data_IF_360269541292
#
_entry.id   IF_360269541292
#
_cell.length_a   1.000
_cell.length_b   1.000
_cell.length_c   1.000
_cell.angle_alpha   90.00
_cell.angle_beta   90.00
_cell.angle_gamma   90.00
#
_symmetry.space_group_name_H-M   'P 1'
#
loop_
_entity.id
_entity.type
_entity.pdbx_description
1 polymer ?
#
# COMPACT_ATOMS: atom_id res chain seq x y z
N UNK A 1 -39.20 43.61 -29.10
CA UNK A 1 -38.39 43.44 -27.92
C UNK A 1 -37.91 41.94 -27.80
N UNK A 2 -36.46 42.30 -27.70
CA UNK A 2 -35.62 41.30 -27.59
C UNK A 2 -35.60 40.77 -25.87
N UNK A 3 -35.82 39.76 -25.31
CA UNK A 3 -35.35 38.72 -24.00
C UNK A 3 -33.71 37.82 -24.14
N UNK A 4 -32.92 38.80 -24.19
CA UNK A 4 -31.30 38.48 -23.65
C UNK A 4 -31.47 36.93 -21.99
N UNK A 5 -31.43 35.89 -22.90
CA UNK A 5 -30.77 35.16 -21.20
C UNK A 5 -29.65 34.56 -21.88
N UNK A 6 -28.43 34.70 -21.04
CA UNK A 6 -26.90 34.02 -21.25
C UNK A 6 -26.74 33.04 -20.16
N UNK A 7 -26.66 32.15 -19.63
CA UNK A 7 -25.72 31.71 -18.78
C UNK A 7 -25.39 29.93 -19.13
N UNK A 8 -24.50 29.68 -19.13
CA UNK A 8 -23.98 28.41 -19.42
C UNK A 8 -23.54 28.26 -17.86
N UNK A 9 -24.22 26.65 -18.08
CA UNK A 9 -23.44 25.81 -16.91
C UNK A 9 -23.98 24.17 -16.83
N UNK A 10 -23.74 23.59 -17.49
CA UNK A 10 -24.25 21.74 -17.21
C UNK A 10 -22.74 20.85 -17.91
N UNK A 11 -21.86 21.19 -17.45
CA UNK A 11 -20.68 20.20 -17.42
C UNK A 11 -20.17 20.20 -15.97
N UNK A 12 -20.80 19.72 -14.88
CA UNK A 12 -20.25 19.09 -13.34
C UNK A 12 -20.90 17.91 -13.06
N UNK A 13 -21.59 17.33 -13.55
CA UNK A 13 -22.18 15.61 -13.25
C UNK A 13 -21.52 14.74 -12.95
N UNK A 14 -20.16 15.07 -13.36
CA UNK A 14 -19.27 13.05 -13.71
C UNK A 14 -18.39 13.09 -12.28
N UNK A 15 -17.87 14.40 -11.80
CA UNK A 15 -16.93 14.30 -10.99
C UNK A 15 -17.33 13.39 -9.50
N UNK A 16 -18.23 13.53 -8.72
CA UNK A 16 -19.01 12.94 -7.45
C UNK A 16 -19.58 11.55 -7.34
N UNK A 17 -19.05 10.75 -8.67
CA UNK A 17 -19.14 9.40 -8.80
C UNK A 17 -18.30 8.52 -8.36
N UNK A 18 -16.79 9.02 -7.81
CA UNK A 18 -16.02 8.59 -7.58
C UNK A 18 -15.39 8.88 -6.46
N UNK A 19 -16.25 9.47 -5.51
CA UNK A 19 -15.74 9.03 -3.86
C UNK A 19 -16.37 8.20 -3.32
N UNK A 20 -15.18 7.31 -2.97
CA UNK A 20 -15.62 6.43 -2.14
C UNK A 20 -16.48 6.41 -0.67
N UNK A 21 -17.43 6.09 -0.16
CA UNK A 21 -18.39 6.63 0.55
C UNK A 21 -17.89 5.80 1.67
N UNK A 22 -16.74 5.42 1.90
CA UNK A 22 -16.00 5.05 3.09
C UNK A 22 -15.20 5.82 4.20
N UNK A 23 -16.01 6.86 4.25
CA UNK A 23 -15.41 7.97 5.16
C UNK A 23 -15.58 7.18 6.75
N UNK A 24 -16.36 6.29 6.77
CA UNK A 24 -16.54 6.42 8.72
C UNK A 24 -16.93 4.65 9.05
N UNK A 25 -16.22 3.75 8.56
CA UNK A 25 -15.81 2.34 9.26
C UNK A 25 -14.25 2.94 9.76
N UNK A 26 -13.96 3.07 11.10
CA UNK A 26 -12.75 2.95 11.93
C UNK A 26 -12.42 1.69 11.50
N UNK A 27 -11.43 1.23 10.35
CA UNK A 27 -11.27 -0.29 10.21
C UNK A 27 -9.73 -0.11 10.65
N UNK A 28 -9.91 -0.30 11.98
CA UNK A 28 -9.02 -0.54 13.43
C UNK A 28 -7.52 -0.89 12.12
N UNK A 29 -7.27 -0.64 11.38
CA UNK A 29 -5.24 -1.08 11.35
C UNK A 29 -4.52 -0.18 12.55
N UNK A 30 -5.03 0.39 13.24
CA UNK A 30 -4.07 1.26 14.37
C UNK A 30 -4.04 1.01 15.63
N UNK A 31 -5.44 0.42 16.31
CA UNK A 31 -5.22 0.32 17.89
C UNK A 31 -4.68 -1.10 18.29
N UNK A 32 -3.82 -1.92 17.88
CA UNK A 32 -3.38 -3.31 18.22
C UNK A 32 -1.87 -2.61 18.43
N UNK A 33 -1.70 -1.66 19.18
CA UNK A 33 -0.41 -1.35 19.09
C UNK A 33 -0.46 -1.50 20.40
N UNK A 34 0.37 -2.56 20.98
CA UNK A 34 1.06 -3.26 22.35
C UNK A 34 2.45 -2.75 22.28
N UNK A 35 2.72 -2.11 23.21
CA UNK A 35 4.30 -0.65 22.96
C UNK A 35 4.32 -0.12 22.00
N UNK A 36 3.80 -0.13 20.89
CA UNK A 36 3.55 0.86 20.14
C UNK A 36 4.53 0.28 19.02
N UNK A 37 4.64 -1.31 19.27
CA UNK A 37 4.65 -2.50 17.43
C UNK A 37 3.42 -2.83 17.44
N UNK A 38 3.45 -2.82 15.89
CA UNK A 38 2.27 -3.70 15.10
C UNK A 38 2.94 -4.76 14.44
N UNK A 39 1.55 -5.85 14.44
CA UNK A 39 1.80 -6.90 13.53
C UNK A 39 1.75 -6.68 12.04
N UNK A 40 2.75 -6.60 11.44
CA UNK A 40 3.03 -7.24 10.49
C UNK A 40 3.11 -8.59 9.39
N UNK A 41 2.61 -8.96 8.29
CA UNK A 41 3.23 -10.12 7.22
C UNK A 41 4.28 -10.01 6.65
N UNK A 42 5.33 -10.21 7.05
CA UNK A 42 6.78 -10.09 7.11
C UNK A 42 6.96 -11.37 5.58
N UNK A 43 7.36 -10.65 4.30
CA UNK A 43 7.65 -11.80 3.41
C UNK A 43 9.36 -11.23 3.38
N UNK A 44 10.12 -12.51 3.35
CA UNK A 44 11.44 -12.75 2.70
C UNK A 44 11.87 -12.42 0.90
N UNK A 45 12.97 -12.78 0.48
CA UNK A 45 13.11 -13.12 -0.62
C UNK A 45 12.90 -14.24 -1.21
N UNK A 46 12.18 -15.30 -0.75
CA UNK A 46 11.89 -16.92 -0.88
C UNK A 46 10.36 -16.55 -1.11
N UNK A 47 9.94 -15.40 -0.51
CA UNK A 47 8.27 -15.39 -0.98
C UNK A 47 7.67 -16.18 0.41
N UNK A 48 8.21 -16.33 1.36
CA UNK A 48 7.29 -17.00 2.71
C UNK A 48 6.74 -15.98 3.66
N UNK A 49 5.85 -15.67 4.21
CA UNK A 49 4.94 -14.80 4.66
C UNK A 49 5.23 -15.47 6.43
N UNK A 50 5.74 -14.89 6.85
CA UNK A 50 5.80 -15.00 8.39
C UNK A 50 4.91 -13.82 9.38
N UNK A 51 4.27 -14.07 10.35
CA UNK A 51 3.77 -12.54 11.27
C UNK A 51 4.90 -12.24 12.16
N UNK A 52 5.16 -10.97 12.08
CA UNK A 52 6.01 -10.10 12.65
C UNK A 52 5.84 -8.96 13.10
N UNK A 53 6.20 -8.97 15.22
CA UNK A 53 5.89 -7.67 15.39
C UNK A 53 7.08 -6.73 15.21
N UNK A 54 6.59 -5.40 14.43
CA UNK A 54 7.61 -4.30 14.24
C UNK A 54 7.42 -2.86 14.63
N UNK A 55 7.99 -1.94 15.42
CA UNK A 55 7.62 -0.78 15.12
C UNK A 55 8.12 -0.21 13.76
N UNK A 56 7.81 1.02 13.72
CA UNK A 56 8.06 2.13 13.06
C UNK A 56 9.75 2.34 12.98
N UNK A 57 10.54 2.79 14.31
CA UNK A 57 11.77 2.67 14.02
C UNK A 57 12.28 1.40 13.60
N UNK A 58 11.82 0.52 13.74
CA UNK A 58 12.71 -0.58 13.52
C UNK A 58 12.41 -0.92 12.10
N UNK A 59 11.79 -0.94 11.35
CA UNK A 59 11.40 -0.41 9.69
C UNK A 59 12.16 0.61 9.00
N UNK A 60 12.25 1.74 9.40
CA UNK A 60 13.44 2.55 9.40
C UNK A 60 15.05 2.65 9.66
N UNK A 61 15.18 1.90 10.51
CA UNK A 61 16.47 0.94 10.47
C UNK A 61 16.91 -0.12 9.72
N UNK A 62 16.08 -0.65 9.61
CA UNK A 62 15.82 -1.85 8.50
C UNK A 62 16.51 -1.60 6.99
N UNK A 63 15.43 -0.72 6.65
CA UNK A 63 15.65 0.67 5.46
C UNK A 63 17.03 1.07 5.60
N UNK A 64 16.91 1.88 6.27
CA UNK A 64 18.76 2.23 6.50
C UNK A 64 19.78 1.61 6.50
N UNK A 65 20.30 0.63 6.72
CA UNK A 65 21.01 -0.46 7.18
C UNK A 65 20.94 -1.16 5.74
N UNK A 66 20.13 -1.11 4.88
CA UNK A 66 20.09 -1.74 3.67
C UNK A 66 20.64 -1.01 2.90
N UNK A 67 20.49 0.61 2.92
CA UNK A 67 21.67 1.12 2.49
C UNK A 67 22.58 1.57 2.61
N UNK A 68 23.31 0.68 2.56
CA UNK A 68 24.86 0.65 2.96
C UNK A 68 25.31 0.87 1.95
N UNK A 69 27.00 1.77 2.32
CA UNK A 69 27.58 2.73 1.49
C UNK A 69 28.15 2.61 -0.15
N UNK A 70 26.73 2.34 -0.81
CA UNK A 70 26.57 2.54 -2.23
C UNK A 70 27.43 4.02 -2.78
N UNK A 71 28.80 3.63 -3.15
CA UNK A 71 29.45 4.37 -4.17
C UNK A 71 28.93 5.03 -5.02
N UNK A 72 29.10 6.48 -4.84
CA UNK A 72 28.09 7.36 -5.39
C UNK A 72 28.52 7.51 -6.91
N UNK A 73 28.07 6.68 -7.86
CA UNK A 73 27.57 7.01 -9.47
C UNK A 73 27.53 8.50 -9.57
N UNK A 74 29.00 9.47 -9.71
CA UNK A 74 28.69 10.66 -10.30
C UNK A 74 28.03 10.40 -11.64
N UNK A 75 26.64 11.28 -11.18
CA UNK A 75 25.58 11.68 -12.27
C UNK A 75 24.47 11.27 -11.87
N UNK A 76 23.47 10.60 -10.89
CA UNK A 76 22.17 10.10 -10.36
C UNK A 76 21.04 11.06 -10.04
N UNK A 77 20.08 11.22 -10.71
CA UNK A 77 18.80 12.06 -9.67
C UNK A 77 19.04 11.90 -8.11
N UNK A 78 19.15 12.40 -7.21
CA UNK A 78 18.69 12.21 -5.89
C UNK A 78 17.85 11.85 -5.57
N UNK A 79 17.44 10.20 -5.39
CA UNK A 79 16.32 10.06 -4.65
C UNK A 79 16.44 10.40 -3.11
N UNK A 80 15.01 11.07 -2.34
CA UNK A 80 15.48 11.06 -1.02
C UNK A 80 15.31 9.89 -0.04
N UNK A 81 15.85 9.72 1.01
CA UNK A 81 16.04 8.91 2.08
C UNK A 81 14.14 8.80 2.01
N UNK A 82 13.94 7.65 3.13
CA UNK A 82 13.07 7.80 3.85
C UNK A 82 13.01 7.87 5.32
N UNK A 83 12.09 9.05 5.62
CA UNK A 83 11.95 9.71 7.29
C UNK A 83 10.66 9.15 8.05
N UNK A 84 10.83 9.14 9.21
CA UNK A 84 9.43 8.73 9.80
C UNK A 84 7.84 9.73 9.51
N UNK A 85 8.32 10.47 9.00
CA UNK A 85 7.21 10.99 8.28
C UNK A 85 6.69 10.26 7.39
N UNK A 86 7.82 9.75 5.78
CA UNK A 86 6.87 9.18 5.72
C UNK A 86 6.02 7.58 6.24
N UNK A 87 6.70 6.57 6.93
CA UNK A 87 6.65 5.70 7.65
C UNK A 87 4.82 5.68 8.29
N UNK A 88 4.76 6.98 9.29
CA UNK A 88 3.73 7.39 9.71
C UNK A 88 2.06 7.81 8.67
N UNK A 89 2.66 7.97 7.93
CA UNK A 89 1.39 8.15 6.54
C UNK A 89 0.96 6.46 6.27
N UNK A 90 1.20 5.78 6.42
CA UNK A 90 0.91 4.16 6.48
C UNK A 90 0.42 4.13 7.92
N UNK A 91 0.13 4.39 8.81
CA UNK A 91 -1.16 4.44 10.01
C UNK A 91 -2.01 5.14 9.77
N UNK A 92 -3.19 4.31 10.07
CA UNK A 92 -4.81 5.31 9.80
C UNK A 92 -4.69 6.63 11.14
N UNK A 93 -4.53 6.11 12.04
CA UNK A 93 -3.90 7.50 13.25
C UNK A 93 -3.70 8.49 12.62
N UNK A 94 -2.75 8.90 11.64
CA UNK A 94 -1.96 9.63 11.33
C UNK A 94 -2.26 10.14 9.92
N UNK A 95 -3.24 9.18 9.36
CA UNK A 95 -4.14 9.52 7.99
C UNK A 95 -5.06 10.89 8.25
N UNK A 96 -4.95 12.15 7.88
CA UNK A 96 -5.99 12.84 7.75
C UNK A 96 -7.20 12.31 6.12
N UNK A 97 -6.70 11.89 5.32
CA UNK A 97 -7.47 11.24 4.45
C UNK A 97 -6.68 9.49 4.18
N UNK A 98 -7.57 8.32 3.69
CA UNK A 98 -6.89 7.43 3.34
C UNK A 98 -6.87 7.61 1.68
N UNK A 99 -6.47 8.08 0.97
CA UNK A 99 -6.18 8.10 -0.10
C UNK A 99 -5.30 7.63 -0.70
N UNK A 100 -5.04 6.05 -1.81
CA UNK A 100 -4.26 5.67 -2.27
C UNK A 100 -2.98 6.31 -2.59
N UNK A 101 -1.69 5.68 -2.24
CA UNK A 101 -0.53 6.31 -2.72
C UNK A 101 1.42 5.26 -2.71
N UNK A 102 1.34 5.54 -3.64
CA UNK A 102 2.51 4.84 -4.03
C UNK A 102 3.53 5.59 -4.17
N UNK A 103 4.98 5.43 -2.74
CA UNK A 103 5.77 6.49 -2.89
C UNK A 103 7.18 5.56 -3.24
N UNK A 104 8.16 6.05 -4.34
CA UNK A 104 9.50 5.51 -3.93
C UNK A 104 10.51 6.83 -3.25
N UNK A 105 11.23 5.87 -2.53
CA UNK A 105 12.12 7.05 -1.44
C UNK A 105 13.66 5.89 -1.91
N UNK A 106 14.69 6.32 -1.55
CA UNK A 106 16.35 5.41 -1.75
C UNK A 106 15.93 4.26 -0.78
N UNK A 107 16.04 3.46 -1.47
CA UNK A 107 15.90 1.89 -0.90
C UNK A 107 14.18 1.00 -0.30
N UNK A 108 13.39 1.99 -0.66
CA UNK A 108 12.25 1.26 -0.42
C UNK A 108 10.50 2.29 -1.06
N UNK A 109 10.11 1.20 -1.68
CA UNK A 109 8.96 1.62 -2.06
C UNK A 109 7.56 1.56 -0.81
N UNK A 110 6.98 2.65 -0.49
CA UNK A 110 5.96 2.59 -0.30
C UNK A 110 4.36 2.55 -0.24
N UNK A 111 3.97 1.60 0.03
CA UNK A 111 2.40 1.55 -0.54
C UNK A 111 0.72 1.58 0.35
N UNK A 112 0.46 2.58 0.09
CA UNK A 112 -0.76 3.07 0.98
C UNK A 112 -1.78 2.60 -0.16
N UNK A 113 -3.17 1.73 0.06
CA UNK A 113 -4.06 1.30 -0.34
C UNK A 113 -5.23 0.11 0.39
N UNK A 114 -5.86 0.93 1.13
CA UNK A 114 -6.93 0.03 1.53
C UNK A 114 -7.22 -1.17 0.70
N UNK A 115 -7.26 -2.51 1.90
CA UNK A 115 -7.03 -2.51 3.07
C UNK A 115 -5.54 -2.63 3.36
N UNK A 116 -4.37 -2.57 1.87
CA UNK A 116 -3.49 -3.15 1.90
C UNK A 116 -2.34 -1.76 2.71
N UNK A 117 -1.23 -2.15 2.97
CA UNK A 117 -0.08 -0.76 3.65
C UNK A 117 0.86 -1.72 3.77
N UNK A 118 1.85 -1.27 2.85
CA UNK A 118 3.16 -2.08 2.69
C UNK A 118 4.30 -1.38 2.41
N UNK A 119 5.94 -1.68 3.01
CA UNK A 119 6.61 -1.23 3.19
C UNK A 119 7.27 -2.36 1.95
N UNK A 120 7.89 -2.41 0.93
CA UNK A 120 8.86 -3.13 0.21
C UNK A 120 10.24 -2.57 0.33
N UNK A 121 11.39 -3.08 0.46
CA UNK A 121 13.00 -3.18 0.64
C UNK A 121 13.07 -4.07 -0.83
N UNK A 122 14.70 -4.28 -0.69
CA UNK A 122 15.80 -4.90 -1.79
C UNK A 122 15.42 -6.46 -1.12
N UNK A 123 15.03 -6.66 -0.28
CA UNK A 123 15.06 -8.15 -0.05
C UNK A 123 14.04 -8.92 1.26
N UNK A 124 12.71 -7.80 1.79
CA UNK A 124 11.73 -7.58 2.38
C UNK A 124 10.65 -6.89 2.46
N UNK A 125 9.48 -7.47 2.41
CA UNK A 125 8.39 -7.30 2.34
C UNK A 125 7.61 -7.05 3.85
N UNK A 126 7.26 -5.87 4.21
CA UNK A 126 6.54 -5.71 5.39
C UNK A 126 4.81 -5.31 4.86
N UNK A 127 3.60 -5.98 5.61
CA UNK A 127 2.42 -5.85 4.92
C UNK A 127 1.83 -5.73 6.59
N UNK A 128 0.79 -4.43 6.14
CA UNK A 128 0.14 -4.28 7.61
C UNK A 128 -1.36 -4.33 7.01
N UNK A 129 -2.20 -5.24 7.93
CA UNK A 129 -3.49 -5.60 7.55
C UNK A 129 -4.48 -5.38 8.60
N UNK A 130 -5.58 -5.10 8.32
CA UNK A 130 -6.55 -5.23 9.49
C UNK A 130 -6.71 -6.18 10.09
N UNK A 131 -7.06 -6.35 11.93
CA UNK A 131 -7.60 -7.79 12.43
C UNK A 131 -8.77 -8.11 11.46
N UNK A 132 -8.58 -9.38 11.53
CA UNK A 132 -9.91 -10.05 10.91
C UNK A 132 -9.16 -10.76 9.56
N UNK A 133 -8.15 -10.02 8.61
CA UNK A 133 -7.63 -10.43 7.46
C UNK A 133 -7.37 -11.69 7.07
N UNK A 134 -7.59 -12.82 7.45
CA UNK A 134 -7.23 -14.18 7.39
C UNK A 134 -7.30 -14.24 5.78
N UNK A 135 -8.27 -14.10 4.98
CA UNK A 135 -8.67 -14.61 3.68
C UNK A 135 -7.65 -13.17 2.75
N UNK A 136 -7.58 -12.20 3.25
CA UNK A 136 -6.17 -11.67 2.48
C UNK A 136 -4.99 -11.68 2.57
N UNK A 137 -4.29 -12.35 4.05
CA UNK A 137 -3.11 -13.03 4.57
C UNK A 137 -2.96 -14.30 3.73
N UNK A 138 -3.85 -15.32 3.26
CA UNK A 138 -4.31 -16.06 2.36
C UNK A 138 -3.64 -16.25 0.89
N UNK A 139 -4.59 -14.78 0.08
CA UNK A 139 -4.62 -14.36 -0.78
C UNK A 139 -2.97 -13.47 -1.14
N UNK A 140 -2.48 -13.33 -0.21
CA UNK A 140 -1.08 -12.19 -0.14
C UNK A 140 0.16 -13.36 -0.01
N UNK A 141 0.20 -14.66 0.53
CA UNK A 141 0.37 -15.86 0.23
C UNK A 141 1.03 -16.03 -0.87
N UNK A 142 -0.59 -16.58 -1.26
CA UNK A 142 -0.38 -17.39 -2.83
C UNK A 142 -0.06 -16.17 -3.94
N UNK A 143 -0.26 -14.54 -3.39
CA UNK A 143 0.35 -13.74 -4.79
C UNK A 143 2.04 -13.74 -4.75
N UNK A 144 2.55 -13.94 -3.50
CA UNK A 144 3.94 -13.67 -3.37
C UNK A 144 4.56 -15.10 -3.97
N UNK A 145 4.10 -16.22 -3.54
CA UNK A 145 4.71 -17.42 -4.62
C UNK A 145 4.12 -17.85 -6.02
N UNK A 146 3.20 -17.38 -6.49
CA UNK A 146 3.19 -17.03 -7.64
C UNK A 146 4.22 -16.05 -8.19
N UNK A 147 4.77 -15.20 -7.90
CA UNK A 147 4.82 -13.93 -8.30
C UNK A 147 7.11 -14.51 -8.34
N UNK A 148 6.84 -14.84 -7.07
CA UNK A 148 8.46 -15.49 -7.11
C UNK A 148 8.64 -16.84 -7.74
N UNK A 149 7.84 -17.12 -8.63
CA UNK A 149 8.11 -19.16 -9.43
C UNK A 149 8.10 -17.91 -10.94
N UNK A 150 7.11 -16.99 -11.19
CA UNK A 150 7.07 -16.04 -12.52
C UNK A 150 8.25 -15.34 -12.32
N UNK A 151 8.69 -14.77 -11.97
CA UNK A 151 9.22 -13.55 -11.58
C UNK A 151 10.80 -13.86 -11.50
N UNK A 152 11.58 -15.40 -12.01
CA UNK A 152 12.61 -15.35 -11.97
C UNK A 152 13.97 -14.50 -12.34
N UNK A 153 13.88 -13.80 -13.33
CA UNK A 153 14.78 -12.60 -14.10
C UNK A 153 14.44 -11.31 -13.85
N UNK A 154 13.90 -11.04 -12.31
CA UNK A 154 13.26 -9.99 -11.66
C UNK A 154 13.99 -9.75 -10.83
N UNK A 155 14.04 -8.52 -9.76
CA UNK A 155 14.66 -8.28 -8.76
C UNK A 155 13.32 -8.18 -7.59
N UNK A 156 13.36 -9.04 -6.50
CA UNK A 156 12.16 -9.31 -5.43
C UNK A 156 11.87 -7.78 -5.47
N UNK A 157 12.29 -6.81 -4.84
CA UNK A 157 11.01 -5.53 -4.94
C UNK A 157 9.95 -5.44 -5.85
N UNK A 158 10.51 -5.70 -7.20
CA UNK A 158 9.64 -5.53 -8.20
C UNK A 158 8.87 -6.52 -8.07
N UNK A 159 8.66 -8.35 -7.64
CA UNK A 159 7.86 -9.00 -7.96
C UNK A 159 6.94 -9.05 -6.29
N UNK A 160 7.55 -8.65 -5.40
CA UNK A 160 7.00 -7.90 -4.26
C UNK A 160 5.65 -6.59 -4.40
N UNK A 161 6.28 -5.98 -5.31
CA UNK A 161 5.33 -4.58 -6.00
C UNK A 161 4.27 -5.05 -6.35
N UNK A 162 4.30 -6.19 -7.42
CA UNK A 162 3.74 -6.93 -8.36
C UNK A 162 2.96 -7.94 -7.67
N UNK A 163 3.00 -8.49 -6.66
CA UNK A 163 1.94 -9.46 -5.53
C UNK A 163 1.36 -8.47 -4.90
N UNK A 164 1.85 -7.65 -4.12
CA UNK A 164 1.12 -6.59 -3.44
C UNK A 164 -0.23 -6.06 -4.83
N UNK A 165 -0.05 -5.35 -5.42
CA UNK A 165 -0.89 -4.70 -6.02
C UNK A 165 -1.83 -6.10 -6.97
N UNK A 166 -1.25 -7.25 -7.52
CA UNK A 166 -2.18 -8.32 -7.51
C UNK A 166 -2.90 -8.59 -6.83
N UNK A 167 -2.79 -8.74 -5.48
CA UNK A 167 -3.58 -8.88 -4.15
C UNK A 167 -4.21 -7.61 -4.56
N UNK A 168 -4.43 -6.52 -4.26
CA UNK A 168 -5.64 -5.55 -4.16
C UNK A 168 -6.16 -5.71 -5.54
N UNK A 169 -5.85 -6.08 -7.16
CA UNK A 169 -7.12 -6.40 -7.77
C UNK A 169 -7.44 -7.19 -7.74
N UNK A 170 -7.17 -8.46 -7.17
CA UNK A 170 -8.13 -9.27 -6.87
C UNK A 170 -8.89 -9.21 -5.57
N UNK A 171 -8.42 -8.93 -4.50
CA UNK A 171 -9.42 -8.34 -3.30
C UNK A 171 -10.71 -7.55 -3.87
N UNK A 172 -10.28 -6.44 -4.75
CA UNK A 172 -11.60 -5.55 -5.60
C UNK A 172 -12.35 -6.09 -6.46
N UNK A 173 -11.52 -6.98 -7.12
CA UNK A 173 -12.71 -7.96 -7.90
C UNK A 173 -13.63 -8.52 -6.98
N UNK A 174 -13.04 -9.73 -5.98
CA UNK A 174 -14.14 -10.26 -5.28
C UNK A 174 -15.45 -9.53 -4.34
N UNK A 175 -14.77 -8.15 -3.73
CA UNK A 175 -15.37 -7.23 -3.12
C UNK A 175 -16.50 -6.70 -4.25
N UNK A 176 -16.39 -6.13 -5.07
CA UNK A 176 -16.93 -5.13 -6.55
C UNK A 176 -17.90 -6.09 -7.06
N UNK A 177 -17.69 -7.34 -7.45
CA UNK A 177 -18.28 -7.96 -8.53
C UNK A 177 -20.44 -8.24 -7.87
N UNK A 178 -20.47 -8.96 -6.11
CA UNK A 178 -21.12 -9.43 -5.72
C UNK A 178 -22.48 -8.14 -5.60
N UNK A 179 -21.72 -6.90 -5.24
CA UNK A 179 -22.49 -5.35 -5.18
C UNK A 179 -22.93 -5.15 -6.65
N UNK A 180 -22.60 -4.69 -7.82
CA UNK A 180 -23.13 -5.15 -9.39
C UNK A 180 -24.28 -5.60 -9.38
N UNK A 181 -24.32 -7.03 -8.31
CA UNK A 181 -25.44 -8.08 -9.27
C UNK A 181 -26.72 -7.89 -8.10
N UNK A 182 -26.83 -6.70 -6.68
CA UNK A 182 -27.44 -6.45 -6.01
C UNK A 182 -28.19 -5.15 -6.34
N UNK A 183 -27.58 -4.43 -7.27
CA UNK A 183 -28.25 -3.28 -7.55
C UNK A 183 -28.95 -3.38 -9.69
N UNK A 184 -28.74 -4.98 -10.12
CA UNK A 184 -29.74 -5.28 -10.96
C UNK A 184 -30.84 -6.02 -10.49
#
# INVERSE_FOLDING_TARGET
MAKKRNSNSSTLAASQLLVSQHSDIMYDVGTSMSNGKRLALHFDATGVGMYQEVTRTDILKLIQAAAGPIAHCSGTIEIPQIHMRDLRKLDNVFAISNEPSLVVRRQAVLINADPVRAVITRDNCFVFLPDGADSLVSLLKTCFQDQIVYSQSIAFEFAALEAVLQTICKYFRTSIYPLAKLYN
#
